data_IF_076939427900
#
_entry.id   IF_076939427900
#
_cell.length_a   1.000
_cell.length_b   1.000
_cell.length_c   1.000
_cell.angle_alpha   90.00
_cell.angle_beta   90.00
_cell.angle_gamma   90.00
#
_symmetry.space_group_name_H-M   'P 1'
#
loop_
_entity.id
_entity.type
_entity.pdbx_description
1 polymer ?
#
# COMPACT_ATOMS: atom_id res chain seq x y z
N UNK A 1 96.82 3.21 -14.57
CA UNK A 1 96.08 2.48 -13.93
C UNK A 1 95.06 2.27 -12.80
N UNK A 2 95.84 3.59 -12.01
CA UNK A 2 94.63 4.03 -10.83
C UNK A 2 93.85 4.94 -11.73
N UNK A 3 94.15 5.88 -12.05
CA UNK A 3 92.77 6.80 -12.97
C UNK A 3 92.10 5.91 -13.34
N UNK A 4 92.23 4.70 -14.61
CA UNK A 4 90.93 3.92 -15.18
C UNK A 4 90.22 3.08 -13.84
N UNK A 5 90.92 2.80 -12.97
CA UNK A 5 90.22 1.87 -11.72
C UNK A 5 89.43 2.92 -11.06
N UNK A 6 89.57 4.13 -10.80
CA UNK A 6 88.68 5.06 -10.20
C UNK A 6 87.78 5.86 -10.68
N UNK A 7 87.90 5.64 -12.29
CA UNK A 7 86.88 5.60 -13.00
C UNK A 7 85.38 4.59 -13.57
N UNK A 8 86.51 3.54 -13.52
CA UNK A 8 85.37 2.37 -13.18
C UNK A 8 84.52 2.31 -11.70
N UNK A 9 85.19 2.60 -11.14
CA UNK A 9 84.11 2.69 -9.78
C UNK A 9 83.31 3.92 -9.52
N UNK A 10 83.24 5.02 -10.21
CA UNK A 10 82.70 5.85 -10.15
C UNK A 10 81.58 5.72 -11.15
N UNK A 11 81.95 5.11 -12.02
CA UNK A 11 80.59 4.81 -13.48
C UNK A 11 79.97 3.69 -12.72
N UNK A 12 80.41 2.77 -12.14
CA UNK A 12 79.69 1.53 -11.09
C UNK A 12 78.80 1.86 -9.82
N UNK A 13 78.98 2.96 -9.45
CA UNK A 13 78.41 3.98 -8.16
C UNK A 13 77.32 4.27 -8.70
N UNK A 14 77.48 5.35 -10.17
CA UNK A 14 76.57 6.21 -10.40
C UNK A 14 75.40 5.44 -11.15
N UNK A 15 75.78 4.52 -11.95
CA UNK A 15 74.93 3.47 -12.49
C UNK A 15 74.03 2.95 -11.24
N UNK A 16 74.40 1.80 -10.03
CA UNK A 16 73.79 1.45 -9.32
C UNK A 16 72.55 2.42 -8.45
N UNK A 17 73.90 3.88 -8.28
CA UNK A 17 72.64 4.75 -7.49
C UNK A 17 71.46 5.04 -8.48
N UNK A 18 71.85 5.11 -9.69
CA UNK A 18 70.44 5.40 -10.89
C UNK A 18 69.59 4.67 -10.98
N UNK A 19 69.86 2.84 -10.71
CA UNK A 19 69.09 2.36 -10.77
C UNK A 19 68.54 1.86 -9.81
N UNK A 20 68.88 2.20 -8.49
CA UNK A 20 68.15 2.05 -7.53
C UNK A 20 67.28 3.47 -6.79
N UNK A 21 67.80 4.34 -7.08
CA UNK A 21 66.75 5.83 -7.44
C UNK A 21 65.08 5.65 -8.45
N UNK A 22 65.63 4.79 -9.38
CA UNK A 22 64.66 4.53 -10.30
C UNK A 22 63.50 3.27 -10.09
N UNK A 23 64.02 2.74 -9.49
CA UNK A 23 63.54 1.27 -8.63
C UNK A 23 62.51 1.72 -7.70
N UNK A 24 62.60 3.26 -6.52
CA UNK A 24 61.97 3.40 -5.82
C UNK A 24 60.77 3.89 -6.44
N UNK A 25 60.12 4.92 -7.60
CA UNK A 25 59.41 5.39 -7.90
C UNK A 25 58.44 4.22 -8.53
N UNK A 26 58.49 3.29 -8.70
CA UNK A 26 57.39 2.03 -9.07
C UNK A 26 56.91 1.26 -8.17
N UNK A 27 57.23 1.47 -6.81
CA UNK A 27 56.57 0.68 -5.83
C UNK A 27 55.19 1.87 -5.39
N UNK A 28 54.25 1.42 -6.03
CA UNK A 28 52.81 2.17 -5.65
C UNK A 28 51.70 0.39 -4.91
N UNK A 29 52.05 0.64 -3.83
CA UNK A 29 50.99 -0.34 -2.85
C UNK A 29 49.30 -0.03 -3.50
N UNK A 30 49.24 -1.01 -4.84
CA UNK A 30 47.57 -0.59 -5.52
C UNK A 30 46.97 -1.73 -4.38
N UNK A 31 46.25 -1.23 -3.66
CA UNK A 31 45.24 -1.87 -2.85
C UNK A 31 46.12 -2.81 -1.56
N UNK A 32 45.07 -2.48 -0.47
CA UNK A 32 45.32 -2.87 0.75
C UNK A 32 44.63 -4.33 1.21
N UNK A 33 45.44 -5.44 1.40
CA UNK A 33 45.19 -6.86 1.93
C UNK A 33 45.21 -7.05 3.41
N UNK A 34 43.71 -6.71 4.02
CA UNK A 34 43.80 -7.33 5.60
C UNK A 34 43.68 -8.83 5.80
N UNK A 35 44.86 -9.61 6.01
CA UNK A 35 44.78 -10.80 6.24
C UNK A 35 46.03 -11.39 7.05
N UNK A 36 46.15 -12.65 7.40
CA UNK A 36 46.83 -13.28 8.12
C UNK A 36 47.84 -14.41 6.93
N UNK A 37 47.26 -14.35 5.18
CA UNK A 37 47.90 -14.96 4.39
C UNK A 37 49.35 -14.18 3.56
N UNK A 38 49.40 -12.96 3.78
CA UNK A 38 50.17 -12.25 2.89
C UNK A 38 49.59 -11.68 1.87
N UNK A 39 48.54 -12.35 1.49
CA UNK A 39 47.68 -12.19 0.04
C UNK A 39 47.52 -10.49 -0.49
N UNK A 40 47.73 -9.88 -1.54
CA UNK A 40 47.68 -8.96 -1.43
C UNK A 40 46.11 -8.47 -1.96
N UNK A 41 45.31 -7.29 -2.38
CA UNK A 41 43.89 -7.32 -2.15
C UNK A 41 43.59 -7.63 -4.07
N UNK A 42 42.53 -7.96 -3.98
CA UNK A 42 42.18 -8.46 -5.83
C UNK A 42 42.25 -7.00 -6.40
N UNK A 43 42.37 -7.29 -7.45
CA UNK A 43 42.46 -5.90 -8.73
C UNK A 43 41.57 -5.11 -8.74
N UNK A 44 39.92 -5.96 -8.22
CA UNK A 44 39.10 -5.01 -8.53
C UNK A 44 38.51 -4.16 -6.68
N UNK A 45 39.63 -4.27 -6.05
CA UNK A 45 39.80 -3.90 -4.59
C UNK A 45 40.70 -2.79 -4.07
N UNK A 46 40.46 -1.39 -3.45
CA UNK A 46 41.39 -0.90 -2.96
C UNK A 46 41.67 -1.50 -1.26
N UNK A 47 40.57 -2.07 -0.58
CA UNK A 47 40.57 -2.55 0.73
C UNK A 47 40.18 -4.43 0.63
N UNK A 48 40.88 -5.29 1.06
CA UNK A 48 40.16 -6.22 0.44
C UNK A 48 40.36 -7.23 2.52
N UNK A 49 39.23 -7.95 2.93
CA UNK A 49 39.15 -8.12 4.11
C UNK A 49 39.15 -9.66 4.38
N UNK A 50 39.87 -10.67 4.04
CA UNK A 50 39.64 -11.67 4.03
C UNK A 50 41.20 -12.86 3.65
N UNK A 51 40.58 -14.17 3.95
CA UNK A 51 41.77 -15.21 4.75
C UNK A 51 41.45 -16.32 3.99
N UNK A 52 40.82 -16.38 2.92
CA UNK A 52 40.42 -17.36 2.31
C UNK A 52 39.35 -18.70 2.64
N UNK A 53 39.51 -18.89 4.05
CA UNK A 53 38.49 -19.68 4.56
C UNK A 53 37.19 -18.65 5.82
N UNK A 54 37.37 -17.47 5.30
CA UNK A 54 36.59 -16.46 5.42
C UNK A 54 35.78 -16.59 7.07
N UNK A 55 36.83 -16.65 7.84
CA UNK A 55 36.17 -16.80 9.83
C UNK A 55 36.10 -15.76 10.41
N UNK A 56 36.98 -14.58 9.65
CA UNK A 56 36.84 -13.57 10.25
C UNK A 56 36.46 -12.49 9.47
N UNK A 57 36.22 -11.33 9.99
CA UNK A 57 35.06 -10.26 9.75
C UNK A 57 35.91 -9.05 10.01
N UNK A 58 35.44 -7.44 9.56
CA UNK A 58 35.25 -6.13 10.40
C UNK A 58 34.82 -5.85 11.39
N UNK A 59 35.20 -5.63 12.62
CA UNK A 59 35.00 -5.07 13.90
C UNK A 59 34.90 -3.42 13.76
N UNK A 60 33.79 -2.72 13.50
CA UNK A 60 33.27 -1.10 12.77
C UNK A 60 33.50 -0.60 14.92
N UNK A 61 33.47 0.55 14.76
CA UNK A 61 33.75 1.28 16.16
C UNK A 61 32.56 1.41 16.25
N UNK A 62 32.72 0.84 17.85
CA UNK A 62 31.14 1.02 18.57
C UNK A 62 31.49 2.16 19.48
N UNK A 63 30.61 2.86 19.72
CA UNK A 63 30.03 4.06 20.07
C UNK A 63 28.45 4.49 21.21
N UNK A 64 28.89 4.66 21.64
CA UNK A 64 27.31 5.33 22.54
C UNK A 64 27.03 6.72 22.26
N UNK A 65 25.77 6.41 20.78
CA UNK A 65 24.53 7.48 20.20
C UNK A 65 23.73 7.69 21.45
N UNK A 66 23.54 9.23 21.83
CA UNK A 66 22.89 9.64 22.82
C UNK A 66 21.82 10.30 22.26
N UNK A 67 21.44 11.01 21.00
CA UNK A 67 20.69 11.19 19.91
C UNK A 67 21.08 10.89 18.53
N UNK A 68 20.33 10.73 17.01
CA UNK A 68 20.72 10.68 16.05
C UNK A 68 21.05 11.61 15.39
N UNK A 69 20.40 13.20 15.84
CA UNK A 69 20.28 14.57 14.92
C UNK A 69 21.69 14.96 15.53
N UNK A 70 22.73 14.48 16.26
CA UNK A 70 23.63 15.44 16.86
C UNK A 70 24.93 14.38 16.27
N UNK A 71 25.91 14.47 15.67
CA UNK A 71 26.93 14.31 15.41
C UNK A 71 28.45 13.25 16.56
N UNK A 72 27.55 13.99 17.38
CA UNK A 72 28.75 13.17 18.91
C UNK A 72 28.06 11.56 19.17
N UNK A 73 29.00 11.23 19.67
CA UNK A 73 30.16 11.43 20.07
C UNK A 73 31.17 11.32 19.17
N UNK A 74 31.41 11.36 18.08
CA UNK A 74 32.62 12.10 17.24
C UNK A 74 32.95 13.11 17.19
N UNK A 75 33.92 13.27 16.80
CA UNK A 75 34.46 14.98 17.06
C UNK A 75 34.87 14.96 15.54
N UNK A 76 35.61 16.51 15.06
CA UNK A 76 36.10 17.16 14.40
C UNK A 76 34.89 17.60 13.17
N UNK A 77 35.57 17.31 11.63
CA UNK A 77 34.98 17.96 10.65
C UNK A 77 33.69 16.30 10.25
N UNK A 78 32.79 16.39 10.02
CA UNK A 78 31.66 15.32 9.60
C UNK A 78 32.21 14.84 8.93
N UNK A 79 32.30 14.37 8.42
CA UNK A 79 32.30 13.06 7.13
C UNK A 79 31.04 11.94 6.71
N UNK A 80 30.32 12.67 5.56
CA UNK A 80 29.16 11.40 5.33
C UNK A 80 29.79 9.78 5.13
N UNK A 81 28.78 9.02 5.15
CA UNK A 81 29.01 7.68 5.07
C UNK A 81 29.96 7.11 5.93
N UNK A 82 30.60 7.49 7.03
CA UNK A 82 30.95 7.05 8.44
C UNK A 82 29.86 5.88 9.07
N UNK A 83 30.48 4.59 9.04
CA UNK A 83 29.53 3.83 9.99
C UNK A 83 30.16 3.40 11.44
N UNK A 84 29.25 2.71 11.85
CA UNK A 84 29.63 3.31 13.82
C UNK A 84 28.96 2.13 14.22
N UNK A 85 28.88 1.52 15.09
CA UNK A 85 27.98 0.59 15.99
C UNK A 85 27.36 1.03 17.39
N UNK A 86 26.10 1.21 17.82
CA UNK A 86 25.74 2.00 18.78
C UNK A 86 25.89 0.56 19.62
N UNK A 87 25.83 1.10 20.80
CA UNK A 87 25.57 0.05 21.98
C UNK A 87 24.23 0.68 22.83
N UNK A 88 23.97 2.07 22.51
CA UNK A 88 22.80 2.13 23.30
C UNK A 88 21.73 2.58 22.48
N UNK A 89 20.51 2.90 23.40
CA UNK A 89 19.58 3.26 22.09
C UNK A 89 19.45 4.67 22.18
N UNK A 90 19.73 5.49 21.37
CA UNK A 90 19.90 6.78 20.90
C UNK A 90 18.38 7.71 20.66
N UNK A 91 18.12 8.89 21.46
CA UNK A 91 17.30 9.00 21.21
C UNK A 91 16.25 9.41 19.67
N UNK A 92 15.42 9.47 19.35
CA UNK A 92 15.19 9.31 17.66
C UNK A 92 15.47 8.22 16.75
N UNK A 93 16.21 7.44 17.48
CA UNK A 93 16.88 6.08 16.91
C UNK A 93 16.07 4.93 16.70
N UNK A 94 16.63 3.75 16.48
CA UNK A 94 15.79 2.71 16.51
C UNK A 94 16.64 1.43 17.09
N UNK A 95 16.81 2.00 18.15
CA UNK A 95 17.56 0.98 19.45
C UNK A 95 19.34 0.84 19.23
N UNK A 96 20.03 -0.05 20.00
CA UNK A 96 21.47 -0.38 19.29
C UNK A 96 21.37 -1.02 18.15
N UNK A 97 22.71 -0.85 17.49
CA UNK A 97 23.08 -1.20 16.17
C UNK A 97 23.76 -0.63 15.22
N UNK A 98 23.44 -0.68 14.07
CA UNK A 98 24.49 -0.32 13.00
C UNK A 98 23.76 0.70 12.53
N UNK A 99 24.66 1.78 12.97
CA UNK A 99 24.49 3.71 12.11
C UNK A 99 25.39 4.22 11.09
N UNK A 100 24.98 4.97 10.10
CA UNK A 100 25.82 5.70 9.27
C UNK A 100 25.41 7.33 9.16
N UNK A 101 26.05 7.92 9.05
CA UNK A 101 26.50 9.66 9.37
C UNK A 101 25.93 9.83 7.92
N UNK A 102 24.74 10.26 7.54
CA UNK A 102 23.94 10.86 6.22
C UNK A 102 24.43 12.42 5.79
N UNK A 103 25.71 13.13 6.72
CA UNK A 103 25.67 14.39 6.53
C UNK A 103 25.29 15.10 7.37
N UNK A 104 23.89 14.54 7.94
CA UNK A 104 23.04 15.31 8.80
C UNK A 104 22.85 14.68 10.44
N UNK A 105 22.58 13.82 9.85
CA UNK A 105 22.12 12.81 11.33
C UNK A 105 23.13 11.54 10.77
N UNK A 106 22.45 10.92 12.10
CA UNK A 106 22.61 9.05 12.17
C UNK A 106 21.47 8.25 11.60
N UNK A 107 21.68 7.75 10.57
CA UNK A 107 20.98 6.83 10.18
C UNK A 107 20.89 5.45 10.62
N UNK A 108 19.90 4.54 11.34
CA UNK A 108 19.94 3.26 11.47
C UNK A 108 20.00 2.69 9.95
N UNK A 109 20.75 1.52 9.96
CA UNK A 109 20.80 0.67 9.10
C UNK A 109 19.67 -0.65 9.88
N UNK A 110 19.07 -0.72 9.76
CA UNK A 110 17.48 -1.75 9.56
C UNK A 110 17.66 -3.25 8.90
N UNK A 111 17.70 -4.14 9.37
CA UNK A 111 17.70 -5.23 8.95
C UNK A 111 16.68 -6.32 9.46
N UNK A 112 15.48 -7.43 8.53
CA UNK A 112 14.81 -7.82 9.18
C UNK A 112 15.21 -9.02 9.90
N UNK A 113 15.09 -9.11 10.82
CA UNK A 113 15.42 -10.65 11.82
C UNK A 113 15.28 -11.42 11.07
N UNK A 114 14.59 -11.90 9.42
CA UNK A 114 13.54 -13.20 9.51
C UNK A 114 14.12 -13.60 8.16
N UNK A 115 15.33 -13.22 7.42
CA UNK A 115 15.69 -13.68 6.14
C UNK A 115 15.03 -12.82 4.71
N UNK A 116 14.59 -13.36 3.42
CA UNK A 116 14.36 -12.51 2.32
C UNK A 116 13.05 -12.99 2.74
N UNK A 117 12.03 -12.14 2.75
CA UNK A 117 10.80 -12.68 2.94
C UNK A 117 10.39 -13.44 1.39
N UNK A 118 8.76 -13.87 1.72
CA UNK A 118 8.44 -14.51 0.83
C UNK A 118 7.72 -13.45 -0.71
N UNK A 119 7.65 -14.51 -1.50
CA UNK A 119 6.98 -13.33 -2.96
C UNK A 119 5.42 -12.64 -2.80
N UNK A 120 5.17 -11.48 -2.33
CA UNK A 120 3.72 -10.81 -2.15
C UNK A 120 3.66 -10.43 -0.04
N UNK A 121 4.57 -10.71 0.12
CA UNK A 121 5.14 -10.24 1.12
C UNK A 121 5.49 -8.73 1.04
N UNK A 122 5.28 -8.16 2.03
CA UNK A 122 5.49 -6.38 2.66
C UNK A 122 6.65 -6.32 3.45
N UNK A 123 7.93 -5.34 3.24
CA UNK A 123 8.79 -5.54 4.90
C UNK A 123 7.50 -3.98 5.81
N UNK A 124 7.29 -4.24 7.11
CA UNK A 124 6.61 -3.80 7.93
C UNK A 124 7.63 -2.91 8.99
N UNK A 125 7.24 -1.71 8.96
CA UNK A 125 7.65 -1.51 10.56
C UNK A 125 7.20 -1.47 11.42
N UNK A 126 8.14 -2.14 12.39
CA UNK A 126 7.84 -2.67 13.95
C UNK A 126 7.56 -1.22 14.80
N UNK A 127 7.40 -0.27 14.56
CA UNK A 127 7.49 0.61 15.35
C UNK A 127 9.23 1.47 15.95
N UNK A 128 9.23 2.15 17.14
CA UNK A 128 10.34 2.21 17.68
C UNK A 128 10.74 1.29 18.39
N UNK A 129 11.91 0.84 18.41
CA UNK A 129 12.49 -0.03 18.96
C UNK A 129 13.01 -1.44 18.50
N UNK A 130 11.80 -1.86 17.41
CA UNK A 130 11.47 -3.22 16.89
C UNK A 130 12.11 -3.40 15.49
N UNK A 131 12.76 -4.36 15.31
CA UNK A 131 12.63 -4.96 13.82
C UNK A 131 11.38 -4.86 12.82
N UNK A 132 11.96 -4.51 11.54
CA UNK A 132 10.90 -4.66 10.59
C UNK A 132 10.75 -5.95 10.64
N UNK A 133 9.47 -6.42 9.87
CA UNK A 133 9.07 -7.59 9.92
C UNK A 133 8.01 -8.05 8.77
N UNK A 134 8.25 -8.87 8.21
CA UNK A 134 8.05 -9.29 6.80
C UNK A 134 6.13 -9.77 6.98
N UNK A 135 5.47 -9.14 6.34
CA UNK A 135 4.09 -9.01 6.42
C UNK A 135 3.36 -9.46 5.39
N UNK A 136 2.49 -10.54 5.16
CA UNK A 136 1.24 -10.75 4.03
C UNK A 136 0.28 -9.64 4.15
N UNK A 137 0.55 -8.64 3.30
CA UNK A 137 -0.70 -8.13 3.31
C UNK A 137 -2.31 -9.04 3.42
N UNK A 138 -2.77 -7.93 3.78
CA UNK A 138 -4.33 -8.32 4.26
C UNK A 138 -5.04 -8.41 2.49
N UNK A 139 -5.69 -9.97 2.27
CA UNK A 139 -6.27 -9.49 0.89
C UNK A 139 -7.41 -8.81 1.09
N UNK A 140 -8.12 -7.96 0.79
CA UNK A 140 -9.37 -7.56 0.45
C UNK A 140 -9.92 -8.55 -0.30
N UNK A 141 -11.08 -9.23 0.20
CA UNK A 141 -11.84 -9.98 -0.88
C UNK A 141 -13.18 -9.67 -0.68
N UNK A 142 -13.76 -9.52 -1.81
CA UNK A 142 -15.23 -8.49 -2.42
C UNK A 142 -16.22 -9.43 -2.10
N UNK A 143 -17.26 -8.95 -1.22
CA UNK A 143 -18.46 -10.10 -1.15
C UNK A 143 -19.34 -10.07 -2.58
N UNK A 144 -20.50 -10.42 -2.07
CA UNK A 144 -21.81 -10.44 -3.38
C UNK A 144 -21.81 -8.76 -3.65
N UNK A 145 -22.03 -7.87 -3.10
CA UNK A 145 -22.60 -6.70 -2.90
C UNK A 145 -21.68 -5.71 -3.64
N UNK A 146 -20.31 -5.63 -3.30
CA UNK A 146 -19.03 -4.82 -3.51
C UNK A 146 -18.15 -5.41 -4.54
N UNK A 147 -17.29 -4.96 -6.07
CA UNK A 147 -16.28 -5.98 -6.09
C UNK A 147 -14.51 -4.95 -6.27
N UNK A 148 -14.03 -5.68 -5.87
CA UNK A 148 -12.48 -4.80 -5.99
C UNK A 148 -11.57 -5.26 -7.13
N UNK A 149 -11.27 -4.65 -8.14
CA UNK A 149 -10.64 -4.48 -9.18
C UNK A 149 -9.21 -3.63 -8.95
N UNK A 150 -8.32 -4.39 -8.78
CA UNK A 150 -6.91 -4.07 -8.67
C UNK A 150 -7.05 -3.03 -7.45
N UNK A 151 -6.81 -1.43 -7.22
CA UNK A 151 -6.81 -1.15 -6.18
C UNK A 151 -8.39 -0.04 -5.74
N UNK A 152 -9.46 -0.39 -6.97
CA UNK A 152 -10.31 0.17 -6.86
C UNK A 152 -11.57 -0.60 -6.43
N UNK A 153 -12.49 -0.44 -5.08
CA UNK A 153 -13.84 -0.75 -5.26
C UNK A 153 -14.74 -0.17 -5.94
N UNK A 154 -15.38 -1.12 -6.68
CA UNK A 154 -16.67 -0.56 -7.23
C UNK A 154 -18.22 -0.95 -6.53
N UNK A 155 -18.83 -0.64 -6.78
CA UNK A 155 -20.14 -0.62 -6.56
C UNK A 155 -21.40 -0.50 -7.55
N UNK A 156 -22.60 -1.44 -7.18
CA UNK A 156 -23.63 -1.42 -8.49
C UNK A 156 -24.85 0.05 -7.74
N UNK A 157 -24.19 0.52 -6.74
CA UNK A 157 -24.79 2.09 -6.34
C UNK A 157 -23.60 3.08 -6.44
N UNK A 158 -24.73 4.15 -7.41
CA UNK A 158 -23.82 5.01 -7.84
C UNK A 158 -24.30 6.39 -7.46
N UNK A 159 -23.79 7.10 -6.93
CA UNK A 159 -24.07 9.16 -6.82
C UNK A 159 -24.33 9.54 -8.13
N UNK A 160 -25.52 10.38 -8.58
CA UNK A 160 -25.78 11.58 -9.26
C UNK A 160 -26.08 12.54 -8.76
N UNK A 161 -25.24 13.58 -8.64
CA UNK A 161 -25.49 14.44 -7.67
C UNK A 161 -25.76 14.36 -6.49
N UNK A 162 -27.32 14.65 -5.70
CA UNK A 162 -27.17 13.95 -4.48
C UNK A 162 -28.05 12.72 -4.20
N UNK A 163 -28.28 12.01 -5.34
CA UNK A 163 -29.13 11.26 -5.48
C UNK A 163 -28.38 10.03 -6.19
N UNK A 164 -28.91 8.81 -4.96
CA UNK A 164 -28.46 7.53 -5.57
C UNK A 164 -29.04 6.31 -6.27
N UNK A 165 -28.46 5.81 -7.46
CA UNK A 165 -29.38 5.11 -8.30
C UNK A 165 -28.23 3.65 -8.44
N UNK A 166 -29.09 2.72 -8.90
CA UNK A 166 -28.50 1.61 -9.24
C UNK A 166 -28.14 1.49 -10.58
N UNK A 167 -26.96 1.59 -10.81
CA UNK A 167 -25.69 2.10 -11.94
C UNK A 167 -25.92 0.91 -13.38
N UNK A 168 -26.79 0.01 -12.90
CA UNK A 168 -26.60 -1.79 -14.15
C UNK A 168 -27.72 -1.45 -14.35
N UNK A 169 -28.39 -2.48 -15.56
CA UNK A 169 -29.25 -2.13 -15.94
C UNK A 169 -30.76 -3.55 -15.22
N UNK A 170 -30.08 -3.98 -14.11
CA UNK A 170 -31.20 -4.74 -13.31
C UNK A 170 -31.78 -4.01 -12.71
N UNK A 171 -32.01 -5.03 -11.78
CA UNK A 171 -33.65 -4.27 -10.42
C UNK A 171 -32.75 -4.44 -9.01
N UNK A 172 -33.49 -3.67 -8.13
CA UNK A 172 -33.03 -3.83 -6.27
C UNK A 172 -34.05 -4.82 -5.86
N UNK A 173 -33.51 -5.59 -5.51
CA UNK A 173 -34.36 -6.84 -4.80
C UNK A 173 -34.17 -6.34 -3.21
N UNK A 174 -35.49 -6.56 -2.50
CA UNK A 174 -35.22 -6.15 -0.61
C UNK A 174 -35.86 -7.74 -0.31
N UNK A 175 -35.15 -8.63 0.41
CA UNK A 175 -35.62 -10.10 0.18
C UNK A 175 -36.07 -10.95 -0.51
N UNK A 176 -36.10 -10.16 -1.83
CA UNK A 176 -36.15 -10.71 -2.89
C UNK A 176 -34.58 -11.72 -3.46
N UNK A 177 -34.60 -12.91 -4.20
CA UNK A 177 -33.30 -13.25 -5.19
C UNK A 177 -33.83 -13.24 -6.62
N UNK A 178 -35.15 -12.92 -7.08
CA UNK A 178 -35.43 -12.82 -8.67
C UNK A 178 -36.35 -11.72 -8.96
N UNK A 179 -36.27 -10.74 -8.88
CA UNK A 179 -37.17 -9.47 -8.92
C UNK A 179 -37.83 -9.03 -10.00
N UNK A 180 -38.73 -9.06 -9.85
CA UNK A 180 -39.69 -8.58 -11.17
C UNK A 180 -40.36 -7.65 -11.70
N UNK A 181 -39.74 -6.45 -10.72
CA UNK A 181 -39.86 -5.35 -10.94
C UNK A 181 -38.42 -3.99 -10.91
N UNK A 182 -38.40 -2.71 -11.22
CA UNK A 182 -36.91 -2.53 -10.90
C UNK A 182 -36.96 -2.24 -9.29
N UNK A 183 -37.76 -1.74 -8.63
CA UNK A 183 -38.08 -2.22 -6.92
C UNK A 183 -39.07 -3.18 -6.76
N UNK A 184 -38.16 -4.69 -5.98
CA UNK A 184 -38.81 -5.57 -5.73
C UNK A 184 -38.73 -6.31 -4.11
N UNK A 185 -39.64 -6.20 -3.47
CA UNK A 185 -39.83 -6.40 -1.81
C UNK A 185 -40.91 -7.52 -1.82
N UNK A 186 -39.92 -8.58 -1.30
CA UNK A 186 -40.34 -9.71 -0.39
C UNK A 186 -40.72 -9.47 0.84
N UNK A 187 -42.21 -8.96 1.21
CA UNK A 187 -42.62 -8.49 2.47
C UNK A 187 -43.31 -7.55 2.01
N UNK A 188 -43.38 -6.51 3.36
CA UNK A 188 -43.96 -5.31 3.00
C UNK A 188 -43.38 -4.17 3.03
N UNK A 189 -43.57 -3.03 1.68
CA UNK A 189 -42.76 -1.81 1.38
C UNK A 189 -43.37 -0.71 2.44
N UNK A 190 -42.94 0.07 3.45
CA UNK A 190 -43.32 1.29 4.26
C UNK A 190 -43.41 2.90 3.42
N UNK A 191 -44.11 2.58 2.66
CA UNK A 191 -43.53 4.57 2.23
C UNK A 191 -44.53 5.12 3.02
N UNK A 192 -43.65 6.03 3.72
CA UNK A 192 -43.67 7.28 5.11
C UNK A 192 -45.09 8.06 4.38
N UNK A 193 -44.77 8.75 2.96
CA UNK A 193 -45.22 9.72 2.47
C UNK A 193 -46.34 9.32 1.09
N UNK A 194 -46.08 9.77 0.44
CA UNK A 194 -46.62 9.26 -0.86
C UNK A 194 -45.81 7.88 -1.82
N UNK A 195 -46.31 7.27 -2.41
CA UNK A 195 -45.58 6.48 -3.43
C UNK A 195 -45.95 7.18 -5.00
N UNK A 196 -45.12 7.82 -5.30
CA UNK A 196 -45.41 8.16 -6.38
C UNK A 196 -45.11 6.93 -7.67
N UNK A 197 -45.94 7.36 -8.55
CA UNK A 197 -46.32 6.17 -9.23
C UNK A 197 -46.85 6.48 -10.62
N UNK A 198 -45.92 6.59 -11.87
CA UNK A 198 -46.39 6.98 -13.08
C UNK A 198 -45.34 7.86 -13.85
N UNK A 199 -45.77 7.66 -15.34
CA UNK A 199 -44.56 8.92 -16.28
C UNK A 199 -45.63 10.07 -16.90
N UNK A 200 -45.73 10.85 -17.24
CA UNK A 200 -46.04 12.12 -17.90
C UNK A 200 -47.81 11.70 -17.93
N UNK A 201 -48.22 13.21 -18.33
CA UNK A 201 -49.45 13.58 -17.99
C UNK A 201 -50.98 12.66 -17.80
N UNK A 202 -50.97 11.96 -18.31
CA UNK A 202 -52.15 10.96 -19.49
C UNK A 202 -52.09 9.52 -18.50
N UNK A 203 -51.33 9.18 -17.85
CA UNK A 203 -51.62 7.73 -16.81
C UNK A 203 -52.52 7.81 -15.68
N UNK A 204 -52.67 6.40 -15.03
CA UNK A 204 -53.00 6.02 -14.22
C UNK A 204 -51.85 5.86 -12.72
N UNK A 205 -51.30 6.61 -12.25
CA UNK A 205 -50.11 6.66 -11.52
C UNK A 205 -49.90 5.51 -10.97
N UNK A 206 -50.28 4.53 -10.49
CA UNK A 206 -50.42 3.41 -9.92
C UNK A 206 -51.26 2.76 -9.01
N UNK A 207 -51.27 1.62 -8.21
CA UNK A 207 -52.73 0.40 -8.08
C UNK A 207 -52.18 -0.31 -6.92
N UNK A 208 -53.29 -0.14 -5.77
CA UNK A 208 -53.20 -0.71 -4.76
C UNK A 208 -53.52 -2.37 -4.61
N UNK A 209 -53.53 -3.64 -4.14
CA UNK A 209 -54.06 -4.81 -3.84
C UNK A 209 -53.95 -5.69 -2.92
N UNK A 210 -54.76 -5.84 -1.75
CA UNK A 210 -54.60 -6.21 -0.64
C UNK A 210 -54.95 -8.05 -0.51
N UNK A 211 -54.17 -8.61 -0.64
CA UNK A 211 -54.64 -10.20 -0.05
C UNK A 211 -55.64 -10.34 1.54
N UNK A 212 -56.17 -9.35 1.96
CA UNK A 212 -56.79 -9.47 3.09
C UNK A 212 -58.32 -8.58 3.16
N UNK A 213 -58.83 -8.32 1.69
CA UNK A 213 -60.30 -8.20 1.04
C UNK A 213 -60.86 -6.61 1.12
N UNK A 214 -59.85 -5.96 1.48
CA UNK A 214 -60.19 -4.88 0.86
C UNK A 214 -59.74 -4.29 -0.58
N UNK A 215 -60.99 -3.83 -1.78
CA UNK A 215 -60.67 -4.20 -2.93
C UNK A 215 -59.86 -3.35 -4.08
N UNK A 216 -59.34 -3.32 -4.99
CA UNK A 216 -58.60 -2.50 -5.90
C UNK A 216 -59.28 -1.56 -6.14
N UNK A 217 -58.07 -0.23 -6.34
CA UNK A 217 -58.42 1.04 -7.10
C UNK A 217 -57.71 1.45 -8.38
N UNK A 218 -58.30 1.75 -9.61
CA UNK A 218 -57.84 2.01 -10.58
C UNK A 218 -58.34 3.52 -11.15
N UNK A 219 -57.22 4.33 -11.60
CA UNK A 219 -57.80 5.62 -11.84
C UNK A 219 -57.81 5.34 -13.16
N UNK A 220 -57.45 6.62 -14.65
CA UNK A 220 -57.18 6.54 -15.99
C UNK A 220 -57.13 7.94 -16.28
N UNK A 221 -55.86 8.26 -16.43
CA UNK A 221 -55.66 10.32 -16.50
C UNK A 221 -56.34 10.07 -15.47
N UNK A 222 -56.85 12.26 -15.91
CA UNK A 222 -57.40 12.70 -14.85
C UNK A 222 -58.50 12.09 -14.17
N UNK A 223 -59.33 11.49 -14.81
CA UNK A 223 -61.17 11.62 -15.33
C UNK A 223 -62.15 10.61 -14.66
N UNK A 224 -61.26 9.10 -15.09
CA UNK A 224 -61.82 7.95 -14.69
C UNK A 224 -61.37 6.99 -13.57
N UNK A 225 -62.44 6.81 -12.80
CA UNK A 225 -62.05 6.08 -11.84
C UNK A 225 -62.84 4.59 -11.55
N UNK A 226 -62.18 3.57 -11.31
CA UNK A 226 -62.86 2.15 -11.08
C UNK A 226 -62.21 1.57 -10.21
N UNK A 227 -63.42 1.02 -9.02
CA UNK A 227 -62.88 1.08 -7.56
C UNK A 227 -63.76 -0.68 -7.40
N UNK A 228 -62.83 -1.19 -6.71
CA UNK A 228 -63.44 -2.61 -6.05
C UNK A 228 -63.18 -2.41 -4.70
N UNK A 229 -64.76 -2.62 -3.83
CA UNK A 229 -64.58 -2.85 -2.51
C UNK A 229 -65.35 -4.47 -1.86
N UNK A 230 -65.54 -4.62 -0.49
CA UNK A 230 -66.16 -5.82 -0.26
C UNK A 230 -67.39 -4.88 1.19
N UNK A 231 -68.49 -5.69 0.87
CA UNK A 231 -69.98 -5.45 1.17
C UNK A 231 -70.51 -6.62 2.03
N UNK A 232 -70.03 -6.69 3.17
CA UNK A 232 -70.25 -8.24 3.78
C UNK A 232 -69.67 -9.10 3.36
N UNK A 233 -70.05 -9.99 2.89
CA UNK A 233 -69.49 -11.50 2.26
C UNK A 233 -69.32 -11.45 0.80
N UNK A 234 -70.14 -9.76 0.05
CA UNK A 234 -70.17 -9.87 -1.20
C UNK A 234 -68.76 -8.48 -1.81
N UNK A 235 -68.73 -8.59 -3.06
CA UNK A 235 -67.82 -7.71 -3.95
C UNK A 235 -68.86 -6.59 -3.73
N UNK A 236 -68.37 -5.41 -3.89
CA UNK A 236 -68.82 -4.40 -4.13
C UNK A 236 -67.88 -4.08 -5.19
N UNK A 237 -68.68 -3.20 -6.46
CA UNK A 237 -67.63 -2.12 -7.56
C UNK A 237 -68.30 -1.08 -7.82
N UNK A 238 -67.86 -0.05 -8.30
CA UNK A 238 -67.99 1.19 -9.07
C UNK A 238 -67.00 1.38 -10.39
N UNK A 239 -67.93 1.97 -11.65
CA UNK A 239 -67.65 2.71 -12.14
C UNK A 239 -67.67 4.15 -12.20
N UNK A 240 -66.63 5.30 -12.73
CA UNK A 240 -67.44 6.63 -11.91
C UNK A 240 -66.04 7.41 -13.44
N UNK A 241 -66.73 8.60 -13.99
CA UNK A 241 -66.28 9.60 -13.81
C UNK A 241 -65.74 10.43 -12.75
N UNK A 242 -64.97 10.89 -12.62
CA UNK A 242 -64.58 12.06 -11.33
C UNK A 242 -65.70 13.15 -11.44
N UNK A 243 -66.45 13.60 -12.83
CA UNK A 243 -67.14 14.36 -12.39
C UNK A 243 -68.50 13.79 -12.31
N UNK A 244 -69.20 12.71 -12.63
CA UNK A 244 -70.59 12.00 -12.77
C UNK A 244 -70.75 11.17 -11.83
N UNK A 245 -69.84 10.30 -11.03
CA UNK A 245 -70.17 9.47 -9.57
C UNK A 245 -70.16 8.26 -10.09
N UNK A 246 -70.01 7.46 -8.93
CA UNK A 246 -69.62 6.01 -9.15
C UNK A 246 -70.61 5.17 -8.89
N UNK A 247 -71.37 4.66 -9.97
CA UNK A 247 -72.25 3.70 -9.77
C UNK A 247 -72.10 2.57 -8.84
N UNK A 248 -72.89 2.75 -7.57
CA UNK A 248 -72.33 1.72 -7.04
C UNK A 248 -73.38 0.67 -7.07
N UNK A 249 -73.21 -0.60 -7.53
CA UNK A 249 -74.15 -1.77 -7.39
C UNK A 249 -73.55 -3.21 -6.40
N UNK A 250 -74.34 -3.30 -5.22
CA UNK A 250 -74.00 -4.17 -4.22
C UNK A 250 -74.68 -5.35 -4.17
#
# INVERSE_FOLDING_TARGET
MKKIKSILLFSFSLFFTFHFSFLAFYCFSQGVGINTTGSAAKDAAILEIGEGSDTQGLLIPRVNLTDVDVYLPLTGTSVTSLIVYSSTSPTNGNGPGYYYWSGSKWINIAAPSNGPGTSGQVLTSGGTGAATTWATPATYSAGTGLSLSLNTINSVWTTSGNDIYNNNSANVGIGATSQGAKLDVNGTAKVRTVLGVGADPWDIAGINVSNTGYGAFLTSGSDKQIGLGRQGSGVTWGIGQNTSGLLSIG
#
